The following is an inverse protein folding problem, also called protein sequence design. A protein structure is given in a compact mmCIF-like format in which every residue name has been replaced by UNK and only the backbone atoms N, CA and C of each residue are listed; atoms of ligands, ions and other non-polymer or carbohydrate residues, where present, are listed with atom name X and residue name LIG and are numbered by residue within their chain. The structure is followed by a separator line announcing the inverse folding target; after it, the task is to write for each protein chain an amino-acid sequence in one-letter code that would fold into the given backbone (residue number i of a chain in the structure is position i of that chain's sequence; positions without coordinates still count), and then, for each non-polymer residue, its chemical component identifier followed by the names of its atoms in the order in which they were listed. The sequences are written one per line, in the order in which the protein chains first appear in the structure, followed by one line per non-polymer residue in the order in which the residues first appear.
data_IF_896300054093
#
_entry.id   IF_896300054093
#
_cell.length_a   1.000
_cell.length_b   1.000
_cell.length_c   1.000
_cell.angle_alpha   90.00
_cell.angle_beta   90.00
_cell.angle_gamma   90.00
#
_symmetry.space_group_name_H-M   'P 1'
#
loop_
_entity.id
_entity.type
_entity.pdbx_description
1 polymer ?
#
# COMPACT_ATOMS: atom_id res chain seq x y z
N UNK A 1 -0.44 18.12 3.60
CA UNK A 1 -1.42 16.84 4.38
C UNK A 1 -1.20 15.98 4.03
N UNK A 2 -1.08 15.09 5.09
CA UNK A 2 -0.80 13.16 4.70
C UNK A 2 -2.72 12.56 4.80
N UNK A 3 -3.03 12.08 3.64
CA UNK A 3 -4.16 11.40 3.92
C UNK A 3 -3.90 9.92 3.32
N UNK A 4 -3.95 8.84 4.49
CA UNK A 4 -3.19 7.34 3.60
C UNK A 4 -4.40 6.22 4.44
N UNK A 5 -4.85 5.61 3.77
CA UNK A 5 -5.72 4.13 4.28
C UNK A 5 -4.61 3.46 3.95
N UNK A 6 -3.54 2.63 4.94
CA UNK A 6 -2.83 1.18 4.93
C UNK A 6 -3.75 -0.03 5.21
N UNK A 7 -4.13 -0.96 4.46
CA UNK A 7 -5.04 -1.91 4.62
C UNK A 7 -4.22 -3.12 4.31
N UNK A 8 -4.60 -4.00 5.49
CA UNK A 8 -3.75 -5.58 5.05
C UNK A 8 -4.67 -6.35 3.87
N UNK A 9 -5.79 -6.31 3.89
CA UNK A 9 -6.80 -7.09 3.04
C UNK A 9 -7.63 -6.27 2.28
N UNK A 10 -7.40 -5.08 2.29
CA UNK A 10 -8.11 -3.78 1.31
C UNK A 10 -9.39 -3.73 1.89
N UNK A 11 -10.14 -3.55 1.45
CA UNK A 11 -11.90 -3.47 2.05
C UNK A 11 -12.60 -4.75 3.03
N UNK A 12 -12.09 -5.23 3.86
CA UNK A 12 -12.50 -6.21 4.24
C UNK A 12 -13.55 -6.25 5.37
N UNK A 13 -13.93 -5.02 6.03
CA UNK A 13 -14.32 -5.30 6.85
C UNK A 13 -15.55 -3.64 6.84
N UNK A 14 -16.59 -3.88 7.41
CA UNK A 14 -17.58 -2.85 7.25
C UNK A 14 -16.76 -1.56 7.60
N UNK A 15 -16.47 -1.13 8.76
CA UNK A 15 -15.67 -0.21 9.45
C UNK A 15 -14.31 0.44 8.60
N UNK A 16 -13.74 -0.37 8.03
CA UNK A 16 -12.65 -0.25 6.64
C UNK A 16 -13.38 0.73 5.65
N UNK A 17 -14.57 -0.43 4.96
CA UNK A 17 -15.49 0.85 3.76
C UNK A 17 -15.94 1.96 4.23
N UNK A 18 -16.81 1.90 5.89
CA UNK A 18 -16.88 3.00 6.17
C UNK A 18 -16.34 4.35 5.94
N UNK A 19 -14.82 3.91 6.76
CA UNK A 19 -13.43 4.84 6.74
C UNK A 19 -13.12 5.72 5.19
N UNK A 20 -13.33 4.55 4.54
CA UNK A 20 -12.26 4.66 2.78
C UNK A 20 -13.36 5.66 2.38
N UNK A 21 -14.83 4.95 2.50
CA UNK A 21 -16.31 6.04 2.40
C UNK A 21 -16.41 7.07 2.68
N UNK A 22 -16.04 7.58 4.01
CA UNK A 22 -15.69 8.79 4.58
C UNK A 22 -15.02 9.63 3.96
N UNK A 23 -13.54 9.11 3.78
CA UNK A 23 -12.56 10.19 3.10
C UNK A 23 -12.48 10.30 1.77
N UNK A 24 -13.35 9.32 0.80
CA UNK A 24 -13.54 9.99 -0.60
C UNK A 24 -14.49 11.11 -0.72
N UNK A 25 -15.84 10.66 0.28
CA UNK A 25 -16.32 11.70 -0.14
C UNK A 25 -16.29 13.53 0.46
N UNK A 26 -15.50 13.12 1.60
CA UNK A 26 -14.80 14.20 2.27
C UNK A 26 -13.96 15.39 1.42
N UNK A 27 -13.32 14.01 0.75
CA UNK A 27 -11.62 14.88 -0.61
C UNK A 27 -12.92 14.78 -1.68
N UNK A 28 -14.04 15.03 -2.21
CA UNK A 28 -14.46 15.12 -2.97
C UNK A 28 -14.11 14.06 -4.64
N UNK A 29 -13.50 13.02 -4.32
CA UNK A 29 -13.18 12.16 -5.04
C UNK A 29 -13.80 11.93 -6.15
N UNK A 30 -13.63 12.04 -7.58
CA UNK A 30 -13.85 11.55 -8.49
C UNK A 30 -13.32 10.33 -9.75
N UNK A 31 -12.41 10.65 -9.32
CA UNK A 31 -11.08 9.40 -10.12
C UNK A 31 -10.18 8.86 -9.56
N UNK A 32 -9.90 7.76 -9.54
CA UNK A 32 -9.08 6.79 -9.18
C UNK A 32 -7.95 6.21 -10.24
N UNK A 33 -6.84 5.44 -9.57
CA UNK A 33 -6.14 4.58 -10.48
C UNK A 33 -5.55 4.04 -9.98
N UNK A 34 -5.57 2.84 -9.92
CA UNK A 34 -5.09 1.20 -9.82
C UNK A 34 -3.55 0.97 -9.91
N UNK A 35 -2.72 1.15 -9.07
CA UNK A 35 -1.60 0.91 -9.88
C UNK A 35 -1.12 -0.83 -9.69
N UNK A 36 -1.06 -1.26 -11.04
CA UNK A 36 -1.65 -2.73 -11.47
C UNK A 36 -0.04 -3.32 -11.41
N UNK A 37 1.29 -2.72 -11.02
CA UNK A 37 2.40 -3.48 -11.72
C UNK A 37 3.07 -4.11 -10.53
N UNK A 38 2.39 -4.67 -9.16
CA UNK A 38 2.53 -5.19 -8.03
C UNK A 38 2.30 -6.92 -8.84
N UNK A 39 1.90 -7.18 -9.92
CA UNK A 39 1.26 -8.16 -9.98
C UNK A 39 2.25 -8.58 -11.45
N UNK A 40 3.36 -9.23 -11.87
CA UNK A 40 3.94 -9.24 -12.75
C UNK A 40 3.53 -9.62 -14.03
N UNK A 41 2.78 -10.78 -13.92
CA UNK A 41 2.12 -11.49 -14.87
C UNK A 41 0.77 -11.41 -15.11
N UNK A 42 -0.07 -11.14 -13.97
CA UNK A 42 -1.62 -10.78 -14.31
C UNK A 42 -1.95 -9.45 -14.36
N UNK A 43 -0.95 -8.23 -14.12
CA UNK A 43 -1.45 -6.96 -14.05
C UNK A 43 -2.69 -6.69 -13.76
N UNK A 44 -3.76 -5.89 -14.18
CA UNK A 44 -5.03 -5.62 -14.10
C UNK A 44 -5.84 -6.42 -13.99
N UNK A 45 -5.66 -7.97 -14.88
CA UNK A 45 -6.25 -8.73 -14.79
C UNK A 45 -6.17 -9.43 -13.24
N UNK A 46 -5.14 -9.34 -12.40
CA UNK A 46 -5.84 -10.34 -11.19
C UNK A 46 -6.72 -10.07 -10.53
N UNK A 47 -7.71 -11.02 -9.91
CA UNK A 47 -8.85 -10.77 -9.39
C UNK A 47 -9.11 -10.30 -8.39
N UNK A 48 -7.90 -9.92 -7.29
CA UNK A 48 -8.15 -8.80 -6.59
C UNK A 48 -7.77 -7.47 -7.22
N UNK A 49 -6.90 -7.06 -8.26
CA UNK A 49 -7.36 -5.65 -8.75
C UNK A 49 -8.77 -5.38 -8.81
N UNK A 50 -9.28 -6.77 -9.92
CA UNK A 50 -10.27 -6.39 -10.10
C UNK A 50 -11.79 -6.17 -9.26
N UNK A 51 -11.59 -6.76 -7.85
CA UNK A 51 -12.37 -6.53 -7.08
C UNK A 51 -12.21 -5.03 -6.20
N UNK A 52 -11.01 -4.77 -6.28
CA UNK A 52 -10.83 -3.08 -5.54
C UNK A 52 -11.49 -2.18 -6.67
N UNK A 53 -11.24 -2.36 -8.21
CA UNK A 53 -11.89 -1.53 -9.23
C UNK A 53 -13.41 -1.51 -8.99
N UNK A 54 -14.10 -2.46 -8.10
CA UNK A 54 -15.93 -3.03 -8.01
C UNK A 54 -15.81 -2.12 -6.90
N UNK A 55 -14.87 -2.31 -5.60
CA UNK A 55 -15.00 -1.67 -4.59
C UNK A 55 -15.09 -0.29 -4.93
N UNK A 56 -14.26 0.09 -5.63
CA UNK A 56 -14.19 1.75 -5.39
C UNK A 56 -15.12 2.27 -5.94
N UNK A 57 -15.54 1.72 -7.62
CA UNK A 57 -16.63 2.07 -8.32
C UNK A 57 -18.33 2.19 -6.64
N UNK A 58 -18.06 1.38 -6.39
CA UNK A 58 -19.19 0.63 -5.27
C UNK A 58 -19.16 2.11 -4.35
N UNK A 59 -18.21 2.64 -3.76
CA UNK A 59 -18.03 4.08 -3.58
C UNK A 59 -18.22 5.22 -3.79
N UNK A 60 -19.26 5.33 -5.32
CA UNK A 60 -19.50 6.49 -5.86
C UNK A 60 -17.89 6.94 -6.45
N UNK A 61 -17.17 6.92 -6.60
CA UNK A 61 -16.23 7.32 -8.07
C UNK A 61 -16.54 6.77 -9.19
N UNK A 62 -16.73 7.84 -9.57
CA UNK A 62 -16.84 7.89 -11.51
C UNK A 62 -16.37 7.28 -12.34
N UNK A 63 -15.11 7.15 -12.38
CA UNK A 63 -13.97 6.51 -12.99
C UNK A 63 -12.75 5.93 -12.11
N UNK A 64 -12.23 4.93 -12.61
CA UNK A 64 -11.58 4.07 -11.82
C UNK A 64 -10.59 3.46 -12.73
N UNK A 65 -9.31 3.51 -13.05
CA UNK A 65 -8.64 3.55 -14.08
C UNK A 65 -7.47 2.24 -13.44
N UNK A 66 -6.45 1.53 -14.06
CA UNK A 66 -5.70 0.88 -14.14
C UNK A 66 -4.25 1.55 -14.36
N UNK A 67 -3.30 1.70 -13.81
CA UNK A 67 -1.59 2.07 -14.37
C UNK A 67 -0.79 1.33 -14.12
N UNK A 68 0.15 0.52 -14.80
CA UNK A 68 1.21 -0.11 -15.23
C UNK A 68 2.46 0.94 -15.07
N UNK A 69 2.91 1.07 -14.29
CA UNK A 69 4.18 2.02 -14.07
C UNK A 69 5.46 1.32 -14.67
N UNK A 70 5.50 -0.01 -15.07
CA UNK A 70 6.32 -0.69 -15.67
C UNK A 70 6.39 -0.29 -17.19
N UNK A 71 5.22 -0.08 -17.69
CA UNK A 71 5.51 0.08 -19.32
C UNK A 71 4.53 1.69 -19.13
N UNK A 72 4.08 1.84 -18.87
CA UNK A 72 2.91 3.49 -18.89
C UNK A 72 4.53 4.55 -18.03
N UNK A 73 3.54 5.66 -19.07
CA UNK A 73 4.07 7.06 -18.09
C UNK A 73 3.66 7.23 -16.84
N UNK A 74 3.90 7.62 -15.66
CA UNK A 74 4.05 7.72 -14.49
C UNK A 74 3.35 8.96 -14.00
N UNK A 75 3.48 9.81 -15.43
CA UNK A 75 2.88 11.60 -15.41
C UNK A 75 1.20 11.48 -15.23
N UNK A 76 0.86 10.18 -15.77
CA UNK A 76 -0.70 10.08 -15.71
C UNK A 76 -1.09 10.12 -14.30
N UNK A 77 -0.46 9.75 -13.12
CA UNK A 77 -0.86 9.66 -11.78
C UNK A 77 -1.67 10.94 -11.58
N UNK A 78 -1.06 12.51 -11.99
CA UNK A 78 -1.52 13.50 -11.99
C UNK A 78 -3.11 14.10 -11.96
N UNK A 79 -4.05 13.08 -12.63
CA UNK A 79 -5.16 13.19 -13.46
C UNK A 79 -6.13 12.48 -12.80
N UNK A 80 -5.27 11.92 -11.57
CA UNK A 80 -6.63 11.09 -10.63
C UNK A 80 -6.53 11.98 -9.30
N UNK A 81 -7.28 11.65 -8.68
CA UNK A 81 -7.49 12.14 -7.15
C UNK A 81 -7.10 11.47 -5.99
N UNK A 82 -7.49 9.97 -6.58
CA UNK A 82 -7.15 9.04 -5.74
C UNK A 82 -6.01 8.23 -6.10
N UNK A 83 -4.87 7.83 -5.64
CA UNK A 83 -4.21 6.43 -5.98
C UNK A 83 -4.23 5.64 -5.29
N UNK A 84 -4.45 4.03 -5.81
CA UNK A 84 -4.64 3.10 -5.23
C UNK A 84 -3.44 1.86 -5.06
N UNK A 85 -2.57 2.10 -4.17
CA UNK A 85 -1.12 0.96 -4.60
C UNK A 85 -1.51 0.13 -3.85
N UNK A 86 -1.57 -1.19 -5.04
CA UNK A 86 -2.39 -2.57 -4.62
C UNK A 86 -1.24 -3.63 -3.74
N UNK A 87 -1.84 -4.82 -3.03
CA UNK A 87 -1.26 -5.67 -2.87
C UNK A 87 -0.42 -6.55 -3.84
N UNK A 88 0.54 -7.84 -3.40
CA UNK A 88 1.25 -8.90 -5.00
C UNK A 88 2.77 -8.44 -3.76
N UNK A 89 3.55 -8.32 -4.82
CA UNK A 89 5.09 -8.44 -4.72
C UNK A 89 6.01 -6.94 -3.96
N UNK A 90 5.61 -6.25 -3.10
CA UNK A 90 6.55 -5.56 -2.64
C UNK A 90 8.03 -5.10 -3.04
N UNK A 91 9.03 -5.72 -3.29
CA UNK A 91 9.71 -5.38 -4.14
C UNK A 91 10.07 -5.21 -5.46
N UNK A 92 9.14 -6.14 -6.16
CA UNK A 92 8.59 -5.90 -7.67
C UNK A 92 7.87 -4.36 -7.77
N UNK A 93 6.95 -4.17 -7.15
CA UNK A 93 6.26 -2.45 -7.09
C UNK A 93 6.94 -1.39 -6.38
N UNK A 94 7.99 -1.92 -5.31
CA UNK A 94 8.77 -0.85 -5.22
C UNK A 94 10.05 -0.09 -6.47
N UNK A 95 10.29 -1.53 -6.89
CA UNK A 95 11.24 -1.42 -7.96
C UNK A 95 11.14 -0.95 -9.30
N UNK A 96 9.55 -1.01 -9.78
CA UNK A 96 9.04 -0.46 -10.93
C UNK A 96 8.54 1.47 -10.49
N UNK A 97 8.15 1.54 -9.33
CA UNK A 97 7.27 2.90 -8.88
C UNK A 97 8.59 4.09 -8.30
N UNK A 98 10.10 3.24 -8.61
CA UNK A 98 11.39 3.83 -8.37
C UNK A 98 11.70 4.31 -10.07
N UNK A 99 11.88 3.52 -10.69
CA UNK A 99 12.74 3.02 -11.78
C UNK A 99 11.49 3.69 -12.78
N UNK A 100 10.38 4.31 -12.63
CA UNK A 100 9.19 4.95 -13.60
C UNK A 100 9.44 6.17 -13.33
N UNK A 101 10.03 6.86 -12.01
CA UNK A 101 9.64 8.23 -11.13
C UNK A 101 8.80 8.38 -10.35
N UNK A 102 7.54 7.23 -10.53
CA UNK A 102 6.14 7.46 -9.66
C UNK A 102 6.61 7.76 -8.40
N UNK A 103 7.45 7.34 -7.29
CA UNK A 103 7.88 8.20 -5.91
C UNK A 103 7.98 9.21 -6.27
N UNK A 104 8.49 10.14 -6.92
CA UNK A 104 8.73 11.78 -6.74
C UNK A 104 7.27 12.33 -6.63
N UNK A 105 6.36 11.34 -7.92
CA UNK A 105 4.87 11.60 -8.52
C UNK A 105 4.11 12.00 -6.98
N UNK A 106 4.19 10.69 -6.44
CA UNK A 106 3.44 9.89 -5.40
C UNK A 106 3.77 10.96 -4.18
N UNK A 107 5.11 11.33 -3.93
CA UNK A 107 5.64 12.07 -3.25
C UNK A 107 4.71 13.65 -3.06
N UNK A 108 4.14 13.69 -4.25
CA UNK A 108 4.51 15.66 -4.69
C UNK A 108 1.99 14.82 -4.52
N UNK A 109 1.57 14.01 -5.08
CA UNK A 109 0.58 13.74 -4.81
C UNK A 109 0.24 13.89 -3.38
N UNK A 110 0.70 13.53 -2.36
CA UNK A 110 0.65 13.31 -0.97
C UNK A 110 0.91 14.74 -0.18
N UNK A 111 1.71 15.43 -0.68
CA UNK A 111 2.21 16.57 -0.41
C UNK A 111 1.09 17.47 -0.67
N UNK A 112 0.59 17.31 -1.67
CA UNK A 112 -0.94 18.22 -2.27
C UNK A 112 -2.05 17.82 -1.40
N UNK A 113 -2.05 16.98 -0.38
CA UNK A 113 -2.84 16.32 0.02
C UNK A 113 -3.79 15.49 -0.06
N UNK A 114 -3.81 14.78 -1.46
CA UNK A 114 -4.53 13.94 -2.06
C UNK A 114 -4.85 13.00 -1.64
N UNK A 115 -5.51 12.09 -1.58
CA UNK A 115 -5.59 10.22 -0.87
C UNK A 115 -4.85 9.42 -1.70
N UNK A 116 -4.01 8.59 -1.04
CA UNK A 116 -3.28 7.58 -1.14
C UNK A 116 -4.14 6.45 -0.37
N UNK A 117 -4.26 5.47 -1.13
CA UNK A 117 -4.87 3.92 -0.49
C UNK A 117 -3.61 2.29 -0.90
N UNK A 118 -3.60 1.84 0.42
CA UNK A 118 -2.55 0.90 0.20
C UNK A 118 -2.99 -0.30 0.76
N UNK A 119 -2.78 -1.54 -0.20
CA UNK A 119 -2.91 -2.34 0.43
C UNK A 119 -2.46 -3.62 0.07
N UNK A 120 -1.78 -4.53 1.54
CA UNK A 120 -0.85 -5.41 1.36
C UNK A 120 0.76 -4.35 0.88
N UNK A 121 1.10 -5.17 0.04
CA UNK A 121 2.07 -5.04 -0.62
C UNK A 121 2.22 -3.31 -0.74
N UNK A 122 1.48 -2.55 -1.03
CA UNK A 122 1.39 -0.97 -1.18
C UNK A 122 1.05 -0.56 -0.19
N UNK A 123 1.01 -1.15 1.26
CA UNK A 123 0.48 -0.67 2.30
C UNK A 123 2.39 -0.42 2.89
N UNK A 124 3.33 -1.71 2.75
CA UNK A 124 4.11 -2.02 3.38
C UNK A 124 5.48 -0.91 2.59
N UNK A 125 5.15 -0.22 1.14
CA UNK A 125 6.24 0.47 0.32
C UNK A 125 5.94 1.89 0.57
N UNK A 126 4.56 1.89 1.16
CA UNK A 126 4.33 3.73 1.62
C UNK A 126 5.14 4.12 2.63
N UNK A 127 5.56 2.97 3.39
CA UNK A 127 6.45 3.55 5.12
C UNK A 127 7.91 3.87 4.71
N UNK A 128 8.56 3.93 5.62
CA UNK A 128 10.02 4.36 5.57
C UNK A 128 10.76 2.91 5.06
N UNK A 129 10.71 2.16 4.93
CA UNK A 129 11.05 1.35 4.34
C UNK A 129 10.90 -0.31 4.13
N UNK A 130 11.36 -1.22 2.93
CA UNK A 130 10.95 -2.39 3.05
C UNK A 130 11.66 -3.78 3.73
N UNK A 131 12.85 -2.86 4.44
CA UNK A 131 13.81 -3.77 4.69
C UNK A 131 13.53 -5.09 5.69
N UNK A 132 12.72 -4.65 6.22
CA UNK A 132 11.91 -6.18 7.07
C UNK A 132 11.63 -7.25 6.02
N UNK A 133 10.77 -6.73 4.90
CA UNK A 133 10.64 -7.84 4.20
C UNK A 133 12.28 -8.61 3.23
N UNK A 134 12.74 -7.53 3.14
CA UNK A 134 14.55 -8.31 2.82
C UNK A 134 15.18 -9.00 4.17
N UNK A 135 14.40 -9.01 5.05
CA UNK A 135 15.21 -9.65 6.38
C UNK A 135 14.52 -11.04 6.19
N UNK A 136 12.94 -10.91 6.17
CA UNK A 136 12.23 -11.96 5.95
C UNK A 136 12.25 -13.03 5.18
N UNK A 137 12.44 -12.46 3.80
CA UNK A 137 11.80 -13.20 2.35
C UNK A 137 12.87 -12.63 1.56
N UNK A 138 14.38 -12.74 2.11
CA UNK A 138 15.52 -12.11 1.02
C UNK A 138 14.94 -12.65 -0.44
N UNK A 139 14.83 -13.80 -0.85
CA UNK A 139 14.70 -14.52 -2.09
C UNK A 139 13.71 -13.85 -2.92
N UNK A 140 12.71 -12.78 -1.97
CA UNK A 140 11.73 -12.12 -3.20
C UNK A 140 12.09 -10.99 -3.80
N UNK A 141 13.70 -10.63 -2.96
CA UNK A 141 14.03 -9.64 -3.68
C UNK A 141 15.01 -9.72 -5.06
N UNK A 142 14.00 -10.23 -6.26
CA UNK A 142 14.71 -10.62 -7.57
C UNK A 142 15.27 -9.55 -7.86
N UNK A 143 15.61 -8.38 -8.25
CA UNK A 143 15.95 -7.40 -8.74
C UNK A 143 17.64 -7.49 -8.07
N UNK A 144 17.42 -7.79 -6.71
CA UNK A 144 18.78 -7.84 -6.11
C UNK A 144 18.98 -6.18 -5.58
N UNK A 145 17.90 -5.24 -4.97
CA UNK A 145 17.68 -3.74 -4.91
C UNK A 145 18.29 -3.83 -3.47
N UNK A 146 19.62 -3.15 -3.19
CA UNK A 146 20.38 -2.92 -2.36
C UNK A 146 19.36 -1.83 -1.58
N UNK A 147 19.09 -0.60 -2.10
CA UNK A 147 18.17 0.34 -1.68
C UNK A 147 17.07 0.14 -1.57
N UNK A 148 16.39 0.17 -0.04
CA UNK A 148 15.37 -1.11 0.50
C UNK A 148 14.77 0.06 1.37
N UNK A 149 14.71 1.46 0.84
CA UNK A 149 13.98 2.96 1.37
C UNK A 149 12.84 2.33 0.85
N UNK A 150 11.46 2.71 1.68
CA UNK A 150 10.23 2.74 0.78
C UNK A 150 9.60 4.42 0.17
N UNK A 151 8.57 4.59 -0.50
CA UNK A 151 8.21 6.18 -0.22
C UNK A 151 8.36 6.96 0.32
N UNK A 152 8.39 6.63 2.12
CA UNK A 152 8.45 7.26 3.33
C UNK A 152 7.74 8.78 3.26
N UNK A 153 6.04 8.20 3.07
CA UNK A 153 4.79 9.38 3.07
C UNK A 153 4.41 9.30 4.33
N UNK A 154 4.75 8.03 5.41
CA UNK A 154 4.73 7.59 6.51
C UNK A 154 5.28 7.43 7.17
N UNK A 155 5.28 7.75 8.64
CA UNK A 155 6.95 7.55 9.37
C UNK A 155 6.20 5.30 10.00
N UNK A 156 4.83 4.83 9.59
CA UNK A 156 4.73 3.83 9.77
C UNK A 156 5.32 2.51 9.07
N UNK A 157 6.04 2.01 9.84
CA UNK A 157 6.69 0.48 9.11
C UNK A 157 5.24 -0.88 9.39
N UNK A 158 4.59 -1.19 8.30
CA UNK A 158 3.89 -2.15 8.09
C UNK A 158 3.96 -3.32 8.24
N UNK A 159 3.46 -4.46 8.73
CA UNK A 159 3.51 -5.83 8.40
C UNK A 159 2.33 -6.46 8.12
N UNK A 160 1.36 -6.42 7.08
CA UNK A 160 0.05 -7.25 6.85
C UNK A 160 -0.22 -8.67 7.00
N UNK A 161 -1.07 -8.94 6.92
CA UNK A 161 -1.62 -10.67 7.24
C UNK A 161 -1.05 -11.40 8.36
N UNK A 162 -0.88 -10.90 9.57
CA UNK A 162 -0.22 -11.09 10.75
C UNK A 162 -0.89 -12.64 11.36
N UNK A 163 -1.60 -12.42 11.86
CA UNK A 163 -2.62 -13.48 11.79
C UNK A 163 -2.40 -14.79 11.18
N UNK A 164 -2.67 -14.69 9.57
CA UNK A 164 -2.67 -15.74 8.23
C UNK A 164 -0.93 -16.17 8.43
N UNK A 165 -0.04 -15.24 8.90
CA UNK A 165 1.68 -15.46 8.38
C UNK A 165 1.90 -16.33 9.91
N UNK A 166 1.21 -15.96 10.63
CA UNK A 166 1.76 -16.92 12.23
C UNK A 166 0.99 -18.12 12.02
N UNK A 167 0.06 -18.60 11.53
CA UNK A 167 -0.37 -19.97 10.77
C UNK A 167 0.36 -20.78 9.86
N UNK A 168 1.01 -19.83 8.78
CA UNK A 168 2.08 -20.23 7.55
C UNK A 168 3.31 -20.47 8.71
N UNK A 169 4.13 -20.07 9.73
CA UNK A 169 5.19 -19.59 9.74
C UNK A 169 4.70 -19.16 11.09
N UNK A 170 4.85 -20.30 12.46
CA UNK A 170 4.85 -19.85 14.06
C UNK A 170 5.62 -19.42 14.22
N UNK A 171 6.86 -18.98 13.65
CA UNK A 171 8.46 -18.16 14.26
C UNK A 171 8.15 -17.18 13.98
N UNK A 172 7.24 -16.38 12.71
CA UNK A 172 7.09 -15.07 12.19
C UNK A 172 7.20 -14.06 13.82
N UNK A 173 6.27 -14.14 14.49
CA UNK A 173 6.54 -13.42 15.71
C UNK A 173 7.81 -12.85 16.09
N UNK A 174 8.48 -13.99 16.35
CA UNK A 174 9.77 -14.07 17.07
C UNK A 174 11.20 -13.29 15.83
N UNK A 175 11.14 -13.40 14.97
CA UNK A 175 11.52 -13.43 13.85
C UNK A 175 10.90 -11.65 13.98
N UNK A 176 9.87 -11.32 13.49
CA UNK A 176 9.88 -9.39 13.59
C UNK A 176 10.37 -9.01 14.93
N UNK A 177 10.18 -10.03 16.05
CA UNK A 177 10.54 -9.29 17.58
C UNK A 177 12.07 -9.05 17.65
N UNK A 178 12.89 -9.64 16.75
CA UNK A 178 14.04 -9.97 16.99
C UNK A 178 14.62 -8.51 16.05
N UNK A 179 13.78 -8.19 14.92
CA UNK A 179 14.09 -6.86 14.27
C UNK A 179 14.20 -6.11 14.40
N UNK A 180 13.10 -6.32 15.68
CA UNK A 180 12.70 -4.43 16.22
C UNK A 180 13.97 -4.55 17.37
N UNK A 181 14.05 -5.35 18.19
CA UNK A 181 15.16 -5.31 19.07
C UNK A 181 16.42 -4.89 18.38
N UNK A 182 16.95 -5.32 17.16
CA UNK A 182 17.79 -5.39 16.43
C UNK A 182 18.02 -3.99 15.86
N UNK A 183 17.25 -2.95 15.62
CA UNK A 183 17.35 -2.05 14.47
C UNK A 183 16.46 -0.93 15.55
N UNK A 184 15.58 -0.87 16.15
CA UNK A 184 15.17 -0.23 17.07
C UNK A 184 14.02 0.19 16.63
N UNK A 185 13.34 -0.22 15.34
CA UNK A 185 12.18 0.10 14.46
C UNK A 185 10.96 -0.84 15.06
N UNK A 186 10.14 0.06 15.25
CA UNK A 186 8.21 -1.00 15.56
C UNK A 186 7.59 -1.00 14.42
N UNK A 187 7.36 -2.02 14.06
CA UNK A 187 6.54 -2.77 13.40
C UNK A 187 4.96 -2.82 13.74
N UNK A 188 4.39 -2.14 12.83
CA UNK A 188 2.66 -1.95 13.19
C UNK A 188 2.09 -3.45 12.51
N UNK A 189 1.62 -4.40 13.17
CA UNK A 189 1.04 -5.46 12.57
C UNK A 189 -0.02 -5.84 12.77
N UNK A 190 -0.80 -5.79 11.14
CA UNK A 190 -2.09 -5.72 11.02
C UNK A 190 -2.78 -6.91 10.25
N UNK A 191 -3.90 -7.52 10.87
CA UNK A 191 -4.58 -8.72 10.53
C UNK A 191 -5.62 -8.48 9.40
N UNK A 192 -5.91 -9.26 8.72
CA UNK A 192 -6.54 -9.39 7.63
C UNK A 192 -7.63 -8.22 7.93
N UNK A 193 -8.85 -8.59 8.68
CA UNK A 193 -9.50 -7.55 9.35
C UNK A 193 -9.38 -5.98 9.86
N UNK A 194 -7.74 -5.52 10.01
CA UNK A 194 -7.07 -4.35 9.99
C UNK A 194 -7.03 -3.62 8.97
N UNK A 195 -7.19 -2.10 9.32
CA UNK A 195 -6.36 -1.45 8.94
C UNK A 195 -5.94 0.01 9.64
N UNK A 196 -5.04 1.02 8.90
CA UNK A 196 -4.79 2.11 9.51
C UNK A 196 -5.23 3.77 8.44
N UNK A 197 -6.07 4.20 9.23
CA UNK A 197 -6.46 5.44 8.64
C UNK A 197 -5.40 6.69 9.34
N UNK A 198 -4.21 7.56 8.01
CA UNK A 198 -3.38 8.07 8.80
C UNK A 198 -3.71 9.78 8.14
N UNK A 199 -4.30 10.62 8.96
CA UNK A 199 -4.59 11.89 8.60
C UNK A 199 -3.70 12.82 9.50
N UNK A 200 -2.70 13.66 8.30
CA UNK A 200 -1.64 14.12 9.32
C UNK A 200 -0.61 13.57 10.13
N UNK A 201 -0.49 13.69 11.48
CA UNK A 201 -0.59 13.19 12.32
C UNK A 201 -0.91 12.37 12.90
N UNK A 202 -2.29 12.10 13.07
CA UNK A 202 -3.35 11.37 13.58
C UNK A 202 -3.33 9.93 12.98
N UNK A 203 -3.27 9.02 13.52
CA UNK A 203 -2.84 7.46 13.03
C UNK A 203 -4.04 7.25 13.84
N UNK A 204 -5.17 6.13 13.35
CA UNK A 204 -6.64 5.84 13.68
C UNK A 204 -6.45 3.98 13.33
N UNK A 205 -6.32 2.83 14.36
CA UNK A 205 -6.39 1.51 14.25
C UNK A 205 -7.95 1.28 13.62
N UNK A 206 -8.27 0.86 12.66
CA UNK A 206 -9.35 0.17 12.40
C UNK A 206 -8.95 -1.30 12.88
N UNK A 207 -10.30 -1.62 13.20
CA UNK A 207 -10.37 -3.40 13.64
C UNK A 207 -12.00 -3.52 13.85
#
# INVERSE_FOLDING_TARGET
MNKLLLTAFGFSTPKIINVAQKMIQENKITKACIISTSWPKEKEKHPQMQQIKRDLLSMNIQQVDFLDVEFEDANKLFDYDLIFLNGGYPFYLLHYIKKSGADQILKRINQNGELIFGLSAGSIILGPSIALMQYLYPEDNQFNDSNLDGLNLTDIHVYPHFKEMLTRDPTIKDKINKYENETGINITRLNNDQALAVNNDTQTLLD
#
